data_IF_700498420485
#
_entry.id   IF_700498420485
#
_cell.length_a   1.000
_cell.length_b   1.000
_cell.length_c   1.000
_cell.angle_alpha   90.00
_cell.angle_beta   90.00
_cell.angle_gamma   90.00
#
_symmetry.space_group_name_H-M   'P 1'
#
loop_
_entity.id
_entity.type
_entity.pdbx_description
1 polymer ?
#
# COMPACT_ATOMS: atom_id res chain seq x y z
N UNK A 1 -10.17 5.98 -26.81
CA UNK A 1 -10.86 5.39 -25.83
C UNK A 1 -10.12 5.39 -24.63
N UNK A 2 -10.17 6.07 -23.31
CA UNK A 2 -9.20 5.84 -22.27
C UNK A 2 -9.77 5.26 -21.56
N UNK A 3 -8.59 4.33 -20.94
CA UNK A 3 -8.69 3.57 -19.69
C UNK A 3 -7.77 4.56 -18.58
N UNK A 4 -8.24 3.89 -17.31
CA UNK A 4 -7.70 4.57 -16.22
C UNK A 4 -7.92 3.66 -15.02
N UNK A 5 -6.69 3.40 -14.69
CA UNK A 5 -7.03 2.60 -13.26
C UNK A 5 -6.34 3.41 -11.89
N UNK A 6 -7.16 3.03 -10.82
CA UNK A 6 -6.62 3.34 -9.35
C UNK A 6 -4.78 2.83 -9.32
N UNK A 7 -4.24 3.56 -8.95
CA UNK A 7 -2.75 3.43 -8.71
C UNK A 7 -2.61 3.11 -7.12
N UNK A 8 -3.90 1.86 -6.84
CA UNK A 8 -3.43 1.39 -5.43
C UNK A 8 -2.27 0.20 -5.53
N UNK A 9 -1.70 -0.09 -4.51
CA UNK A 9 -0.58 -1.25 -4.60
C UNK A 9 0.13 -1.11 -5.27
N UNK A 10 1.11 0.19 -6.14
CA UNK A 10 2.12 0.61 -6.62
C UNK A 10 2.96 1.08 -6.01
N UNK A 11 4.06 0.79 -6.78
CA UNK A 11 5.62 1.31 -6.26
C UNK A 11 6.36 2.40 -7.36
N UNK A 12 6.58 3.53 -6.58
CA UNK A 12 7.41 4.38 -7.65
C UNK A 12 8.90 4.54 -7.27
N UNK A 13 9.71 3.82 -8.45
CA UNK A 13 10.96 3.88 -8.20
C UNK A 13 11.60 5.02 -8.46
N UNK A 14 12.68 5.98 -7.83
CA UNK A 14 13.55 6.71 -8.41
C UNK A 14 14.95 6.68 -7.97
N UNK A 15 15.07 6.27 -9.62
CA UNK A 15 17.07 6.18 -9.25
C UNK A 15 17.56 5.17 -8.19
N UNK A 16 17.80 5.17 -6.94
CA UNK A 16 18.13 4.85 -5.45
C UNK A 16 16.91 4.27 -4.75
N UNK A 17 16.06 4.93 -4.86
CA UNK A 17 15.18 4.92 -3.69
C UNK A 17 13.47 4.01 -4.43
N UNK A 18 13.09 3.05 -3.92
CA UNK A 18 11.42 2.91 -4.34
C UNK A 18 11.21 2.99 -2.99
N UNK A 19 9.83 3.71 -2.93
CA UNK A 19 8.42 4.29 -2.34
C UNK A 19 7.63 3.38 -2.56
N UNK A 20 6.79 3.06 -1.57
CA UNK A 20 5.78 2.28 -1.55
C UNK A 20 5.03 2.48 -0.31
N UNK A 21 3.34 3.37 -1.25
CA UNK A 21 2.68 3.61 0.09
C UNK A 21 1.35 2.23 -0.48
N UNK A 22 0.93 2.37 1.76
CA UNK A 22 -0.18 1.57 1.74
C UNK A 22 -1.14 2.37 2.74
N UNK A 23 -2.31 2.33 2.98
CA UNK A 23 -3.41 2.95 3.75
C UNK A 23 -4.80 2.14 4.06
N UNK A 24 -5.52 2.36 5.05
CA UNK A 24 -6.10 1.61 5.71
C UNK A 24 -7.32 2.41 5.72
N UNK A 25 -8.82 2.11 6.03
CA UNK A 25 -10.00 2.58 5.81
C UNK A 25 -10.37 2.93 7.43
N UNK A 26 -10.22 3.93 7.84
CA UNK A 26 -10.82 4.38 9.33
C UNK A 26 -11.87 4.58 9.30
N UNK A 27 -12.61 3.73 10.08
CA UNK A 27 -14.32 4.12 10.73
C UNK A 27 -14.58 4.10 11.79
N UNK A 28 -15.78 4.27 12.60
CA UNK A 28 -15.70 4.34 14.12
C UNK A 28 -15.48 3.46 15.07
N UNK A 29 -15.25 2.14 14.61
CA UNK A 29 -15.44 0.93 15.59
C UNK A 29 -13.44 0.54 15.20
N UNK A 30 -13.06 1.23 14.23
CA UNK A 30 -11.69 1.17 13.98
C UNK A 30 -10.56 1.44 15.36
N UNK A 31 -10.11 0.46 15.42
CA UNK A 31 -8.90 -0.27 16.00
C UNK A 31 -7.22 0.24 16.32
N UNK A 32 -6.93 1.38 16.57
CA UNK A 32 -5.51 2.45 15.82
C UNK A 32 -4.57 1.03 15.71
N UNK A 33 -4.29 0.66 16.13
CA UNK A 33 -3.24 -0.98 16.02
C UNK A 33 -3.31 -1.92 14.92
N UNK A 34 -4.63 -2.48 14.93
CA UNK A 34 -5.25 -3.18 13.89
C UNK A 34 -5.05 -2.44 12.57
N UNK A 35 -5.08 -1.54 12.06
CA UNK A 35 -5.26 -0.63 11.37
C UNK A 35 -4.05 -0.39 10.55
N UNK A 36 -3.51 0.03 11.67
CA UNK A 36 -1.21 -0.04 11.69
C UNK A 36 -1.05 -1.51 10.90
N UNK A 37 -1.36 -2.64 11.82
CA UNK A 37 -1.17 -3.89 11.54
C UNK A 37 -1.46 -4.11 9.74
N UNK A 38 -2.90 -3.85 9.27
CA UNK A 38 -3.48 -4.09 8.09
C UNK A 38 -2.10 -3.49 6.97
N UNK A 39 -2.23 -1.84 7.64
CA UNK A 39 -1.38 -0.77 6.19
C UNK A 39 0.05 -1.92 6.22
N UNK A 40 0.30 -2.53 7.07
CA UNK A 40 1.89 -2.98 7.03
C UNK A 40 2.09 -4.15 5.90
N UNK A 41 0.99 -4.75 6.46
CA UNK A 41 0.35 -6.21 5.45
C UNK A 41 0.39 -5.69 4.32
N UNK A 42 -0.85 -4.79 3.83
CA UNK A 42 -0.36 -4.14 2.18
C UNK A 42 0.52 -4.06 1.86
N UNK A 43 1.60 -3.15 2.81
CA UNK A 43 2.50 -2.94 1.97
C UNK A 43 3.90 -3.95 1.90
N UNK A 44 3.65 -4.90 2.79
CA UNK A 44 4.37 -6.15 2.82
C UNK A 44 4.25 -6.80 1.30
N UNK A 45 2.96 -7.11 1.19
CA UNK A 45 2.94 -7.89 0.14
C UNK A 45 3.30 -7.53 -1.24
N UNK A 46 3.99 -6.32 -1.34
CA UNK A 46 4.40 -5.46 -2.34
C UNK A 46 6.02 -5.92 -2.52
N UNK A 47 6.53 -5.92 -1.11
CA UNK A 47 7.92 -6.64 -0.72
C UNK A 47 8.11 -7.68 -1.17
N UNK A 48 7.14 -8.59 -0.83
CA UNK A 48 7.16 -10.17 -0.60
C UNK A 48 7.85 -10.62 -1.67
N UNK A 49 7.15 -9.81 -3.10
CA UNK A 49 7.34 -10.69 -4.49
C UNK A 49 8.51 -10.10 -4.92
N UNK A 50 9.69 -10.94 -4.48
CA UNK A 50 10.88 -11.05 -4.63
C UNK A 50 10.61 -11.70 -6.37
N UNK A 51 11.82 -11.49 -7.27
CA UNK A 51 11.97 -12.37 -8.83
C UNK A 51 12.11 -13.41 -8.68
#
# INVERSE_FOLDING_TARGET
DLDLALAIRTMVIDDQYVNVEAGCGVVYDSVPEKELEETRLKAKSLLEVTL
#
